data_IF_256596503179
#
_entry.id   IF_256596503179
#
_cell.length_a   1.000
_cell.length_b   1.000
_cell.length_c   1.000
_cell.angle_alpha   90.00
_cell.angle_beta   90.00
_cell.angle_gamma   90.00
#
_symmetry.space_group_name_H-M   'P 1'
#
loop_
_entity.id
_entity.type
_entity.pdbx_description
1 polymer ?
#
# COMPACT_ATOMS: atom_id res chain seq x y z
N UNK A 1 14.90 -84.90 21.47
CA UNK A 1 14.95 -83.75 21.22
C UNK A 1 14.04 -82.95 20.43
N UNK A 2 13.44 -81.96 21.05
CA UNK A 2 12.37 -81.57 20.50
C UNK A 2 12.60 -79.58 19.83
N UNK A 3 12.68 -79.62 18.88
CA UNK A 3 13.41 -78.58 18.27
C UNK A 3 12.16 -77.42 18.64
N UNK A 4 11.89 -76.27 18.72
CA UNK A 4 10.80 -75.35 18.94
C UNK A 4 11.21 -74.31 17.65
N UNK A 5 10.07 -74.29 16.93
CA UNK A 5 9.83 -73.01 15.99
C UNK A 5 9.67 -72.04 16.80
N UNK A 6 10.07 -70.75 16.50
CA UNK A 6 10.16 -69.70 17.24
C UNK A 6 9.14 -68.20 15.77
N UNK A 7 8.26 -68.47 15.49
CA UNK A 7 7.46 -67.51 14.05
C UNK A 7 7.58 -66.01 15.29
N UNK A 8 8.50 -65.11 13.93
CA UNK A 8 8.54 -64.08 14.96
C UNK A 8 7.52 -63.48 13.77
N UNK A 9 6.73 -63.05 14.62
CA UNK A 9 5.56 -61.58 14.00
C UNK A 9 6.08 -60.43 14.12
N UNK A 10 6.16 -59.67 12.41
CA UNK A 10 6.68 -58.47 12.78
C UNK A 10 5.40 -57.71 12.40
N UNK A 11 5.02 -57.02 13.30
CA UNK A 11 4.19 -55.83 13.38
C UNK A 11 4.09 -54.54 12.20
N UNK A 12 3.81 -54.36 11.45
CA UNK A 12 4.35 -53.21 10.40
C UNK A 12 3.39 -52.24 11.03
N UNK A 13 3.92 -51.29 11.37
CA UNK A 13 2.78 -50.28 12.16
C UNK A 13 3.04 -49.04 10.80
N UNK A 14 1.64 -49.24 10.19
CA UNK A 14 1.89 -48.23 9.01
C UNK A 14 1.13 -46.77 9.81
N UNK A 15 1.93 -46.15 9.67
CA UNK A 15 1.76 -44.25 10.22
C UNK A 15 0.98 -43.68 9.42
N UNK A 16 0.16 -43.65 9.63
CA UNK A 16 -0.69 -42.81 8.67
C UNK A 16 -1.11 -41.37 9.41
N UNK A 17 0.44 -40.82 8.55
CA UNK A 17 -0.21 -39.07 8.62
C UNK A 17 -1.21 -38.38 8.04
N UNK A 18 -1.70 -38.44 8.75
CA UNK A 18 -2.95 -37.30 8.45
C UNK A 18 -2.24 -35.89 8.14
N UNK A 19 -2.32 -35.58 7.16
CA UNK A 19 -1.92 -34.20 7.25
C UNK A 19 -3.04 -33.13 7.09
N UNK A 20 -3.36 -32.57 8.37
CA UNK A 20 -4.55 -31.63 8.35
C UNK A 20 -4.37 -30.69 7.25
N UNK A 21 -4.31 -30.08 6.67
CA UNK A 21 -4.82 -29.00 5.76
C UNK A 21 -5.79 -28.21 6.72
N UNK A 22 -4.82 -27.32 7.30
CA UNK A 22 -5.89 -26.14 7.99
C UNK A 22 -6.11 -25.58 7.21
N UNK A 23 -7.50 -25.69 6.09
CA UNK A 23 -8.04 -24.10 5.31
C UNK A 23 -8.23 -23.39 6.18
N UNK A 24 -7.04 -22.33 5.82
CA UNK A 24 -7.01 -20.87 6.61
C UNK A 24 -8.68 -19.94 6.23
N UNK A 25 -9.48 -19.66 6.82
CA UNK A 25 -10.71 -18.92 6.40
C UNK A 25 -10.38 -17.93 5.30
N UNK A 26 -10.92 -17.94 4.31
CA UNK A 26 -10.74 -16.76 3.23
C UNK A 26 -11.74 -15.59 3.40
N UNK A 27 -10.89 -14.55 4.21
CA UNK A 27 -11.56 -13.32 4.76
C UNK A 27 -12.75 -12.74 3.95
N UNK A 28 -13.64 -12.76 3.93
CA UNK A 28 -14.90 -12.13 2.67
C UNK A 28 -14.31 -11.27 1.92
N UNK A 29 -13.93 -11.49 0.20
CA UNK A 29 -14.10 -11.17 -0.57
C UNK A 29 -15.71 -10.81 -0.92
N UNK A 30 -15.36 -9.31 -1.14
CA UNK A 30 -17.09 -8.83 -2.02
C UNK A 30 -16.74 -9.49 -3.68
N UNK A 31 -17.76 -10.19 -4.09
CA UNK A 31 -17.54 -10.43 -5.18
C UNK A 31 -17.24 -9.52 -6.15
N UNK A 32 -16.48 -9.60 -7.62
CA UNK A 32 -16.25 -8.45 -8.53
C UNK A 32 -17.24 -7.58 -9.23
N UNK A 33 -17.72 -6.56 -8.96
CA UNK A 33 -18.90 -6.04 -9.94
C UNK A 33 -18.13 -5.85 -11.30
N UNK A 34 -18.61 -6.69 -12.20
CA UNK A 34 -18.41 -6.88 -13.77
C UNK A 34 -18.44 -5.64 -14.12
N UNK A 35 -17.45 -5.13 -14.38
CA UNK A 35 -17.53 -3.47 -15.46
C UNK A 35 -16.62 -3.82 -16.61
N UNK A 36 -17.45 -3.39 -17.90
CA UNK A 36 -16.77 -3.58 -19.11
C UNK A 36 -15.35 -3.08 -18.77
N UNK A 37 -14.51 -3.49 -19.23
CA UNK A 37 -12.68 -2.82 -19.05
C UNK A 37 -12.64 -2.72 -20.81
N UNK A 38 -11.45 -1.48 -20.72
CA UNK A 38 -10.88 -1.49 -21.94
C UNK A 38 -9.50 -0.41 -21.40
N UNK A 39 -9.49 -0.19 -20.38
CA UNK A 39 -7.93 0.32 -19.93
C UNK A 39 -7.15 -0.89 -18.94
N UNK A 40 -6.64 -1.20 -19.24
CA UNK A 40 -5.61 -2.38 -18.61
C UNK A 40 -4.91 -1.60 -17.85
N UNK A 41 -5.29 -1.85 -16.54
CA UNK A 41 -4.59 -1.51 -15.17
C UNK A 41 -3.27 -1.91 -15.39
N UNK A 42 -2.26 -0.93 -14.99
CA UNK A 42 -0.96 -0.71 -15.56
C UNK A 42 -0.39 -1.33 -13.41
N UNK A 43 0.45 -2.17 -13.44
CA UNK A 43 0.52 -3.18 -12.18
C UNK A 43 2.66 -3.58 -12.16
N UNK A 44 3.24 -2.72 -11.82
CA UNK A 44 4.88 -3.05 -11.58
C UNK A 44 5.06 -4.15 -11.24
N UNK A 45 4.45 -4.43 -9.73
CA UNK A 45 4.92 -5.30 -9.08
C UNK A 45 5.94 -5.26 -8.35
N UNK A 46 7.30 -5.80 -8.90
CA UNK A 46 8.09 -6.26 -8.03
C UNK A 46 9.49 -5.42 -9.10
N UNK A 47 9.02 -4.90 -10.29
CA UNK A 47 9.40 -4.74 -11.56
C UNK A 47 10.06 -3.05 -11.28
N UNK A 48 11.33 -3.32 -10.94
CA UNK A 48 11.73 -1.98 -10.80
C UNK A 48 12.21 -0.69 -12.05
N UNK A 49 12.74 -1.52 -12.78
CA UNK A 49 13.10 -0.96 -13.96
C UNK A 49 12.23 -0.55 -14.91
N UNK A 50 11.08 -1.40 -14.87
CA UNK A 50 10.43 -1.08 -15.62
C UNK A 50 9.51 0.27 -15.37
N UNK A 51 8.79 0.07 -13.66
CA UNK A 51 8.82 1.13 -13.24
C UNK A 51 9.17 2.72 -13.49
N UNK A 52 10.96 2.53 -12.95
CA UNK A 52 11.67 3.72 -13.48
C UNK A 52 11.68 4.03 -14.91
N UNK A 53 11.58 3.10 -15.86
CA UNK A 53 11.54 3.13 -17.05
C UNK A 53 10.05 4.47 -17.44
N UNK A 54 8.82 3.70 -16.94
CA UNK A 54 7.45 4.33 -17.29
C UNK A 54 7.17 5.35 -16.18
N UNK A 55 7.90 5.34 -15.25
CA UNK A 55 8.00 7.08 -14.54
C UNK A 55 8.38 8.15 -14.86
N UNK A 56 9.67 8.01 -15.45
CA UNK A 56 11.04 8.68 -16.00
C UNK A 56 10.23 9.38 -17.52
N UNK A 57 9.81 8.55 -18.36
CA UNK A 57 8.75 9.05 -19.67
C UNK A 57 7.95 9.28 -19.36
N UNK A 58 6.70 8.77 -18.33
CA UNK A 58 5.69 10.01 -18.35
C UNK A 58 5.37 11.04 -17.35
N UNK A 59 6.56 11.70 -16.58
CA UNK A 59 7.01 12.19 -15.86
C UNK A 59 7.86 13.06 -16.03
N UNK A 60 8.40 13.33 -17.24
CA UNK A 60 9.77 13.90 -17.08
C UNK A 60 9.52 15.57 -17.93
N UNK A 61 8.88 15.52 -18.94
CA UNK A 61 8.13 17.11 -19.18
C UNK A 61 7.61 17.93 -17.78
N UNK A 62 6.82 17.00 -16.78
CA UNK A 62 6.15 17.77 -15.95
C UNK A 62 7.28 18.08 -15.15
N UNK A 63 8.51 17.31 -14.61
CA UNK A 63 9.40 17.18 -14.07
C UNK A 63 10.71 18.73 -14.94
N UNK A 64 11.10 18.70 -15.81
CA UNK A 64 11.29 19.80 -16.40
C UNK A 64 10.64 21.20 -16.47
N UNK A 65 9.16 21.21 -16.32
CA UNK A 65 8.60 22.26 -16.27
C UNK A 65 8.23 22.80 -14.60
N UNK A 66 8.57 22.26 -13.46
CA UNK A 66 9.09 22.97 -12.25
C UNK A 66 9.90 24.03 -12.13
N UNK A 67 9.11 24.66 -11.48
CA UNK A 67 10.41 26.22 -10.72
C UNK A 67 10.75 25.53 -9.75
N UNK A 68 12.27 26.22 -9.08
CA UNK A 68 12.65 26.27 -8.26
C UNK A 68 12.28 26.38 -7.29
N UNK A 69 11.29 26.81 -7.04
CA UNK A 69 10.85 26.64 -5.63
C UNK A 69 9.62 25.26 -5.74
N UNK A 70 9.15 25.07 -6.56
CA UNK A 70 8.11 23.76 -6.80
C UNK A 70 9.03 22.42 -6.24
N UNK A 71 10.56 22.53 -7.05
CA UNK A 71 11.24 21.71 -7.02
C UNK A 71 11.76 21.17 -5.16
N UNK A 72 12.13 22.42 -4.75
CA UNK A 72 12.44 22.39 -3.09
C UNK A 72 11.62 22.42 -2.34
N UNK A 73 10.33 22.38 -2.92
CA UNK A 73 9.15 21.69 -1.80
C UNK A 73 9.04 21.07 -1.80
N UNK A 74 9.33 19.81 -3.02
CA UNK A 74 8.94 18.33 -3.36
C UNK A 74 10.33 17.78 -2.50
N UNK A 75 10.77 18.22 -2.54
CA UNK A 75 12.65 17.69 -2.32
C UNK A 75 12.50 17.88 -0.53
N UNK A 76 12.27 18.53 -0.23
CA UNK A 76 12.10 18.66 1.23
C UNK A 76 10.81 18.03 1.87
N UNK A 77 9.78 17.77 1.41
CA UNK A 77 8.55 16.98 1.32
C UNK A 77 9.29 15.70 1.57
N UNK A 78 10.48 14.85 0.76
CA UNK A 78 10.53 13.56 0.44
C UNK A 78 11.61 13.43 1.01
N UNK A 79 12.17 14.35 2.01
CA UNK A 79 13.50 14.10 2.74
C UNK A 79 12.53 13.74 4.51
N UNK A 80 12.38 14.88 5.16
CA UNK A 80 11.79 14.98 6.49
C UNK A 80 10.64 15.62 6.54
N UNK A 81 10.59 16.13 6.02
CA UNK A 81 9.14 17.36 6.16
C UNK A 81 8.18 16.66 6.28
N UNK A 82 7.80 15.44 4.97
CA UNK A 82 6.16 14.65 5.03
C UNK A 82 5.67 14.81 6.39
N UNK A 83 6.06 14.45 7.13
CA UNK A 83 5.52 14.21 8.98
C UNK A 83 4.91 15.62 8.94
N UNK A 84 5.95 16.15 9.60
CA UNK A 84 5.35 17.61 9.56
C UNK A 84 3.50 18.08 8.95
N UNK A 85 4.16 18.42 7.72
CA UNK A 85 3.40 18.62 6.24
C UNK A 85 2.11 17.84 6.55
N UNK A 86 2.07 16.17 6.71
CA UNK A 86 1.09 15.74 6.44
C UNK A 86 0.58 15.66 7.50
N UNK A 87 1.04 15.54 9.38
CA UNK A 87 0.05 15.52 10.37
C UNK A 87 -0.45 17.37 10.32
N UNK A 88 -0.16 18.00 10.14
CA UNK A 88 -0.24 19.54 9.90
C UNK A 88 -1.86 19.73 8.86
N UNK A 89 -1.76 18.99 8.06
CA UNK A 89 -2.66 18.70 7.10
C UNK A 89 -3.85 18.12 7.47
N UNK A 90 -3.73 16.88 8.12
CA UNK A 90 -4.55 16.20 8.78
C UNK A 90 -5.69 16.55 10.45
N UNK A 91 -4.53 17.29 10.85
CA UNK A 91 -5.12 18.15 11.88
C UNK A 91 -6.13 19.12 11.34
N UNK A 92 -5.67 20.32 10.37
CA UNK A 92 -6.57 20.96 10.03
C UNK A 92 -7.52 20.80 9.26
N UNK A 93 -7.79 19.41 8.28
CA UNK A 93 -8.81 18.70 7.24
C UNK A 93 -8.46 19.21 6.13
N UNK A 94 -7.24 19.54 5.83
CA UNK A 94 -6.94 20.25 4.68
C UNK A 94 -7.01 21.68 4.64
N UNK A 95 -6.98 22.00 5.91
CA UNK A 95 -6.88 23.93 5.60
C UNK A 95 -5.90 24.79 5.73
N UNK A 96 -5.53 25.58 5.30
CA UNK A 96 -4.10 26.03 5.57
C UNK A 96 -4.48 27.33 5.88
N UNK A 97 -3.51 28.32 6.80
CA UNK A 97 -3.36 29.61 7.03
C UNK A 97 -3.29 29.39 8.76
N UNK A 98 -2.98 28.15 9.38
CA UNK A 98 -2.47 28.37 10.70
C UNK A 98 -1.26 28.59 10.75
N UNK A 99 -0.08 28.23 9.56
CA UNK A 99 1.42 27.63 10.00
C UNK A 99 1.72 28.81 8.68
N UNK A 100 2.13 29.74 8.60
CA UNK A 100 3.09 30.36 7.92
C UNK A 100 4.34 29.96 7.43
N UNK A 101 5.10 28.87 7.79
CA UNK A 101 6.21 28.29 7.35
C UNK A 101 5.90 26.76 6.33
N UNK A 102 4.67 26.24 7.23
CA UNK A 102 4.37 25.01 6.28
C UNK A 102 3.17 25.62 4.98
N UNK A 103 2.47 26.29 5.55
CA UNK A 103 1.74 26.55 3.94
C UNK A 103 2.24 26.95 2.76
N UNK A 104 3.42 27.69 2.75
CA UNK A 104 4.18 28.48 1.58
C UNK A 104 4.48 27.12 0.77
N UNK A 105 4.88 26.16 1.63
CA UNK A 105 5.47 24.69 1.12
C UNK A 105 4.40 24.09 0.64
N UNK A 106 3.28 23.62 1.25
CA UNK A 106 2.71 22.87 0.68
C UNK A 106 1.64 23.63 -0.61
N UNK A 107 1.80 24.87 -0.58
CA UNK A 107 0.59 25.47 -1.96
C UNK A 107 1.96 24.90 -3.30
N UNK A 108 2.99 25.09 -2.83
CA UNK A 108 4.05 24.54 -3.84
C UNK A 108 3.95 23.52 -4.25
N UNK A 109 3.73 22.27 -3.40
CA UNK A 109 3.45 21.02 -3.98
C UNK A 109 1.98 20.72 -4.54
N UNK A 110 1.51 21.55 -4.02
CA UNK A 110 -0.32 21.69 -4.16
C UNK A 110 -0.45 22.37 -6.04
N UNK A 111 0.72 23.26 -6.16
CA UNK A 111 0.57 23.78 -7.44
C UNK A 111 1.32 23.18 -8.53
N UNK A 112 2.28 21.70 -7.74
CA UNK A 112 3.23 21.64 -8.72
C UNK A 112 2.30 20.16 -9.35
N UNK A 113 1.52 19.41 -8.45
CA UNK A 113 1.02 18.42 -8.77
C UNK A 113 -0.39 18.89 -9.47
N UNK A 114 -1.12 19.76 -9.24
CA UNK A 114 -2.56 19.69 -10.19
C UNK A 114 -1.64 19.82 -11.55
N UNK A 115 -0.97 20.39 -12.08
CA UNK A 115 -0.61 20.10 -12.97
C UNK A 115 -0.10 18.69 -13.47
N UNK A 116 0.58 18.30 -12.62
CA UNK A 116 0.19 16.55 -13.03
C UNK A 116 -0.65 15.28 -13.48
N UNK A 117 -0.86 14.62 -14.33
CA UNK A 117 -2.19 13.62 -13.93
C UNK A 117 -1.24 12.40 -14.75
N UNK A 118 -1.81 11.52 -13.53
CA UNK A 118 -1.77 9.58 -14.24
C UNK A 118 -2.19 9.59 -15.73
N UNK A 119 -0.83 9.23 -16.43
CA UNK A 119 -1.15 8.92 -17.91
C UNK A 119 -1.86 7.88 -18.19
N UNK A 120 -2.47 7.00 -16.91
CA UNK A 120 -3.34 5.78 -17.43
C UNK A 120 -4.01 4.97 -15.46
N UNK A 121 -4.62 3.84 -16.28
CA UNK A 121 -5.01 3.45 -14.55
C UNK A 121 -3.93 2.71 -14.22
N UNK A 122 -3.78 2.88 -12.73
CA UNK A 122 -2.21 1.62 -12.41
C UNK A 122 -2.86 1.48 -11.17
N UNK A 123 -1.91 0.60 -10.09
CA UNK A 123 -1.94 -0.02 -8.80
C UNK A 123 -0.52 0.64 -8.33
N UNK A 124 -0.46 1.35 -7.23
CA UNK A 124 0.63 1.97 -6.45
C UNK A 124 0.51 1.20 -4.81
N UNK A 125 1.62 1.35 -4.59
CA UNK A 125 1.72 0.59 -2.68
C UNK A 125 2.25 1.55 -1.88
N UNK A 126 2.02 0.79 -0.63
CA UNK A 126 1.85 1.99 0.51
C UNK A 126 2.01 0.95 1.76
N UNK A 127 2.99 0.38 2.20
CA UNK A 127 3.01 0.02 3.95
C UNK A 127 2.73 1.06 5.10
N UNK A 128 1.55 0.90 5.52
CA UNK A 128 0.99 1.75 6.94
C UNK A 128 1.32 0.66 8.14
N UNK A 129 1.27 1.52 9.16
CA UNK A 129 1.01 0.78 10.79
C UNK A 129 -0.72 1.15 10.71
N UNK A 130 -0.94 0.24 12.16
CA UNK A 130 -2.19 0.42 12.36
C UNK A 130 -3.26 1.67 12.93
N UNK A 131 -2.14 2.72 13.75
CA UNK A 131 -2.23 3.67 13.31
C UNK A 131 -3.27 4.73 12.32
N UNK A 132 -2.33 4.95 11.31
CA UNK A 132 -3.13 4.74 10.45
C UNK A 132 -4.58 4.19 9.82
N UNK A 133 -5.18 4.02 10.48
CA UNK A 133 -6.71 3.27 10.73
C UNK A 133 -7.16 3.69 12.37
N UNK A 134 -6.49 4.52 12.46
CA UNK A 134 -6.52 4.42 14.09
C UNK A 134 -6.85 3.51 15.32
N UNK A 135 -6.22 2.16 15.17
CA UNK A 135 -6.02 1.10 15.85
C UNK A 135 -4.49 1.43 16.72
N UNK A 136 -4.65 1.06 17.78
CA UNK A 136 -3.30 1.07 18.01
C UNK A 136 -2.26 -0.10 18.05
N UNK A 137 -1.09 0.91 17.90
CA UNK A 137 0.26 0.17 17.50
C UNK A 137 0.77 -1.70 17.71
N UNK A 138 0.56 -2.01 17.08
CA UNK A 138 1.08 -3.75 17.08
C UNK A 138 -0.29 -4.35 17.60
N UNK A 139 -1.48 -3.90 17.40
CA UNK A 139 -2.60 -5.00 17.79
C UNK A 139 -3.02 -5.42 16.67
N UNK A 140 -2.49 -5.58 15.62
CA UNK A 140 -2.63 -6.96 14.40
C UNK A 140 -1.91 -7.90 14.88
N UNK A 141 -0.97 -7.76 14.87
CA UNK A 141 0.42 -9.17 15.09
C UNK A 141 0.55 -9.64 16.30
N UNK A 142 0.71 -10.96 16.39
CA UNK A 142 1.06 -11.68 17.43
C UNK A 142 2.53 -12.69 17.03
N UNK A 143 3.51 -11.92 17.36
CA UNK A 143 4.66 -12.14 16.98
C UNK A 143 4.84 -11.96 15.17
N UNK A 144 5.27 -13.04 14.00
CA UNK A 144 5.60 -12.71 12.74
C UNK A 144 4.36 -12.73 11.96
N UNK A 145 2.86 -12.49 12.67
CA UNK A 145 2.16 -13.29 12.18
C UNK A 145 0.78 -12.34 12.39
N UNK A 146 -0.28 -12.36 11.23
CA UNK A 146 -1.48 -11.56 11.36
C UNK A 146 -2.11 -12.38 12.48
N UNK A 147 -2.69 -11.80 13.60
CA UNK A 147 -3.73 -12.58 14.14
C UNK A 147 -5.06 -12.59 13.81
N UNK A 148 -5.74 -13.69 13.06
CA UNK A 148 -7.18 -13.67 12.19
C UNK A 148 -8.31 -13.35 12.67
N UNK A 149 -8.60 -13.52 13.74
CA UNK A 149 -9.74 -12.75 14.60
C UNK A 149 -9.57 -10.85 14.56
N UNK A 150 -8.11 -11.08 14.78
CA UNK A 150 -8.02 -9.09 14.64
C UNK A 150 -7.70 -8.81 13.34
N UNK A 151 -7.78 -9.54 12.34
CA UNK A 151 -7.63 -9.62 10.64
C UNK A 151 -9.51 -9.32 10.26
N UNK A 152 -10.30 -9.95 10.94
CA UNK A 152 -11.61 -10.05 10.20
C UNK A 152 -12.25 -9.04 11.25
N UNK A 153 -12.21 -8.53 12.68
CA UNK A 153 -12.55 -7.33 13.13
C UNK A 153 -12.14 -5.94 12.36
N UNK A 154 -10.76 -6.17 11.74
CA UNK A 154 -10.22 -4.74 10.67
C UNK A 154 -11.12 -4.97 9.34
N UNK A 155 -11.34 -6.17 8.64
CA UNK A 155 -12.07 -6.59 7.55
C UNK A 155 -13.73 -6.15 7.82
N UNK A 156 -14.25 -6.44 8.71
CA UNK A 156 -15.81 -5.97 9.04
C UNK A 156 -15.81 -4.74 9.61
N UNK A 157 -14.97 -3.81 10.19
CA UNK A 157 -15.01 -2.45 10.19
C UNK A 157 -14.57 -1.35 8.89
N UNK A 158 -13.84 -1.66 8.31
CA UNK A 158 -13.52 -1.51 7.12
C UNK A 158 -13.71 -1.61 5.67
N UNK A 159 -14.23 -2.93 5.22
CA UNK A 159 -14.84 -3.13 3.99
C UNK A 159 -15.73 -2.31 2.99
N UNK A 160 -15.66 -1.94 2.27
CA UNK A 160 -17.07 -0.62 1.37
C UNK A 160 -16.67 0.32 2.29
N UNK A 161 -16.02 0.31 3.00
CA UNK A 161 -16.19 1.79 4.05
C UNK A 161 -15.01 3.15 2.52
N UNK A 162 -15.43 4.49 2.45
CA UNK A 162 -14.40 5.29 1.81
C UNK A 162 -13.89 6.14 3.40
N UNK A 163 -12.53 6.35 3.33
CA UNK A 163 -11.83 7.17 3.74
C UNK A 163 -11.26 8.20 3.18
N UNK A 164 -11.36 9.43 3.86
CA UNK A 164 -10.76 10.26 3.29
C UNK A 164 -9.18 10.77 3.99
N UNK A 165 -8.14 11.22 2.93
CA UNK A 165 -6.60 11.53 3.57
C UNK A 165 -6.71 13.04 2.96
N UNK A 166 -6.41 13.75 4.36
CA UNK A 166 -6.18 15.50 3.90
C UNK A 166 -5.11 15.91 3.33
N UNK A 167 -4.16 14.50 3.45
CA UNK A 167 -2.85 14.65 3.42
C UNK A 167 -2.28 14.27 1.73
N UNK A 168 -1.04 14.48 1.76
CA UNK A 168 -0.38 13.56 0.04
C UNK A 168 -0.19 12.54 0.55
N UNK A 169 -0.89 11.76 -0.48
CA UNK A 169 -0.98 10.23 -0.32
C UNK A 169 0.43 9.81 -0.65
N UNK A 170 1.87 9.68 -0.25
CA UNK A 170 3.26 9.13 -0.65
C UNK A 170 2.65 7.66 -0.67
N UNK A 171 3.54 6.85 -1.92
CA UNK A 171 2.81 5.81 -2.59
C UNK A 171 4.07 5.24 -3.64
N UNK A 172 4.19 4.14 -3.64
CA UNK A 172 5.39 3.29 -4.81
C UNK A 172 4.36 2.70 -5.66
N UNK A 173 5.09 3.16 -7.12
CA UNK A 173 4.68 2.47 -8.08
C UNK A 173 5.42 0.66 -8.17
N UNK A 174 6.22 0.44 -7.14
CA UNK A 174 6.45 -1.22 -6.95
C UNK A 174 6.07 -1.04 -5.40
N UNK A 175 6.05 -2.67 -5.20
CA UNK A 175 5.75 -3.23 -4.34
C UNK A 175 7.13 -2.98 -3.69
N UNK A 176 6.86 -2.22 -2.02
CA UNK A 176 8.25 -2.44 -1.03
C UNK A 176 8.37 -3.49 -0.08
N UNK A 177 9.64 -4.09 0.17
CA UNK A 177 9.58 -4.92 1.07
C UNK A 177 9.07 -5.17 1.98
N UNK A 178 8.65 -6.30 2.69
CA UNK A 178 8.41 -6.51 4.07
C UNK A 178 9.06 -5.99 4.76
N UNK A 179 8.25 -5.04 6.07
CA UNK A 179 8.99 -4.12 7.29
C UNK A 179 8.18 -4.44 8.25
N UNK A 180 8.00 -3.36 9.28
CA UNK A 180 7.82 -3.19 10.83
C UNK A 180 6.19 -3.26 10.96
N UNK A 181 5.85 -2.29 9.40
CA UNK A 181 4.41 -2.04 8.82
C UNK A 181 3.61 -3.33 8.89
N UNK A 182 2.40 -3.59 9.16
CA UNK A 182 1.50 -4.89 8.96
C UNK A 182 0.90 -4.92 7.98
N UNK A 183 -0.06 -3.40 7.53
CA UNK A 183 -0.84 -2.75 6.39
C UNK A 183 0.05 -2.52 5.22
N UNK A 184 -0.49 -3.31 4.16
CA UNK A 184 -0.42 -3.17 2.52
C UNK A 184 -0.95 -2.65 1.95
N UNK A 185 -1.31 -1.33 1.63
CA UNK A 185 -2.39 -0.92 0.87
C UNK A 185 -2.28 -0.92 -0.41
N UNK A 186 -2.77 -1.91 -1.70
CA UNK A 186 -2.99 -1.96 -3.20
C UNK A 186 -4.10 -1.02 -3.27
N UNK A 187 -3.52 0.26 -3.96
CA UNK A 187 -4.45 1.39 -4.34
C UNK A 187 -4.57 1.46 -5.51
N UNK A 188 -5.77 1.30 -6.26
CA UNK A 188 -6.04 1.62 -7.73
C UNK A 188 -6.08 3.29 -7.93
N UNK A 189 -4.81 3.57 -8.70
CA UNK A 189 -5.20 4.91 -8.95
C UNK A 189 -5.62 4.89 -10.73
N UNK A 190 -7.47 5.99 -10.64
CA UNK A 190 -7.59 5.95 -11.97
C UNK A 190 -6.70 6.89 -12.85
N UNK A 191 -6.64 6.60 -14.39
CA UNK A 191 -5.92 7.54 -15.65
C UNK A 191 -6.62 9.06 -15.07
N UNK A 192 -5.81 9.90 -14.70
CA UNK A 192 -6.08 11.73 -14.52
C UNK A 192 -6.40 12.07 -13.43
N UNK A 193 -5.81 10.86 -12.19
CA UNK A 193 -5.81 11.52 -11.02
C UNK A 193 -4.51 12.10 -10.83
N UNK A 194 -4.19 13.19 -10.12
CA UNK A 194 -3.34 14.36 -9.91
C UNK A 194 -2.41 13.99 -8.70
N UNK A 195 -1.20 13.45 -9.24
CA UNK A 195 0.12 12.66 -9.02
C UNK A 195 1.11 12.62 -9.63
N UNK A 196 2.22 13.00 -9.14
CA UNK A 196 3.90 12.21 -9.99
C UNK A 196 4.72 11.41 -9.77
N UNK A 197 5.76 11.40 -10.23
CA UNK A 197 6.85 10.11 -9.76
C UNK A 197 7.72 11.01 -9.86
N UNK A 198 8.53 11.40 -8.32
CA UNK A 198 9.33 12.26 -7.95
C UNK A 198 10.67 11.64 -7.89
N UNK A 199 10.86 10.35 -7.99
CA UNK A 199 12.01 9.98 -7.50
C UNK A 199 13.22 10.46 -7.87
N UNK A 200 13.59 11.30 -9.32
CA UNK A 200 14.78 11.98 -9.67
C UNK A 200 14.54 13.46 -8.82
N UNK A 201 14.10 13.81 -8.21
CA UNK A 201 14.21 15.11 -6.99
C UNK A 201 13.91 14.33 -5.62
N UNK A 202 13.52 13.04 -5.21
CA UNK A 202 13.13 12.56 -3.99
C UNK A 202 14.61 12.78 -3.29
N UNK A 203 14.87 12.78 -1.76
CA UNK A 203 16.01 12.29 -1.03
C UNK A 203 15.84 10.83 -0.85
N UNK A 204 14.94 10.15 -1.34
CA UNK A 204 14.81 8.70 -1.40
C UNK A 204 14.26 8.03 -2.66
N UNK A 205 15.39 8.06 -3.38
CA UNK A 205 15.11 8.31 -4.96
C UNK A 205 14.32 6.01 -4.96
N UNK A 206 15.25 5.14 -4.04
CA UNK A 206 14.80 4.07 -3.66
C UNK A 206 13.26 3.58 -3.35
N UNK A 207 12.53 4.86 -3.07
CA UNK A 207 11.05 4.37 -2.46
C UNK A 207 10.50 4.23 -4.05
N UNK A 208 10.30 4.64 -5.40
CA UNK A 208 10.05 4.58 -6.40
C UNK A 208 9.01 5.44 -6.29
N UNK A 209 8.78 6.72 -5.66
CA UNK A 209 7.80 7.36 -5.21
C UNK A 209 7.07 7.99 -6.24
N UNK A 210 5.51 7.53 -6.19
CA UNK A 210 4.60 8.30 -6.98
C UNK A 210 3.68 9.21 -5.54
N UNK A 211 4.03 10.27 -5.61
CA UNK A 211 2.82 11.19 -4.83
C UNK A 211 2.25 11.51 -5.17
N UNK A 212 0.79 11.14 -4.81
CA UNK A 212 -0.35 11.75 -5.26
C UNK A 212 -0.73 13.35 -4.12
N UNK A 213 -1.57 13.69 -5.18
CA UNK A 213 -2.59 15.56 -4.35
C UNK A 213 -3.22 14.76 -3.08
N UNK A 214 -3.14 16.00 -2.28
CA UNK A 214 -3.75 15.85 -0.97
C UNK A 214 -5.50 15.74 -1.36
N UNK A 215 -5.70 15.45 -0.03
CA UNK A 215 -7.69 15.20 -0.43
C UNK A 215 -8.35 14.61 -1.45
N UNK A 216 -7.69 13.63 -1.47
CA UNK A 216 -8.04 12.00 -1.98
C UNK A 216 -8.45 11.31 -0.63
N UNK A 217 -9.75 11.15 -1.73
CA UNK A 217 -10.96 9.83 -0.60
C UNK A 217 -10.39 8.29 -1.34
N UNK A 218 -10.24 7.38 -0.53
CA UNK A 218 -10.76 6.00 -1.14
C UNK A 218 -11.61 4.86 -0.38
N UNK A 219 -11.82 4.43 -1.68
CA UNK A 219 -12.31 3.16 -0.71
C UNK A 219 -11.87 1.94 -0.85
N UNK A 220 -12.16 1.10 0.05
CA UNK A 220 -11.64 -0.12 0.44
C UNK A 220 -12.73 -1.22 -0.22
N UNK A 221 -12.31 -2.10 -1.03
CA UNK A 221 -13.01 -3.03 -1.78
C UNK A 221 -12.41 -4.46 -1.54
N UNK A 222 -11.25 -4.48 -0.13
CA UNK A 222 -11.01 -5.81 -0.35
C UNK A 222 -9.54 -5.69 1.10
N UNK A 223 -10.06 -7.12 1.48
CA UNK A 223 -9.06 -7.50 2.84
C UNK A 223 -8.58 -8.82 2.77
N UNK A 224 -7.28 -9.33 3.01
CA UNK A 224 -7.01 -10.51 3.13
C UNK A 224 -5.48 -10.68 3.80
N UNK A 225 -5.32 -11.89 4.38
CA UNK A 225 -4.25 -11.92 5.51
C UNK A 225 -2.80 -12.57 3.80
N UNK A 226 -1.81 -12.00 3.73
CA UNK A 226 -0.77 -12.29 2.76
C UNK A 226 0.13 -12.77 3.26
N UNK A 227 0.84 -13.76 2.90
CA UNK A 227 2.13 -14.26 3.35
C UNK A 227 3.23 -13.98 2.23
N UNK A 228 4.49 -12.67 2.94
CA UNK A 228 5.49 -12.21 2.07
C UNK A 228 7.09 -13.01 2.46
N UNK A 229 7.71 -13.27 1.94
CA UNK A 229 9.18 -13.57 2.11
C UNK A 229 9.11 -14.47 4.12
N UNK A 230 7.93 -15.34 4.62
CA UNK A 230 8.06 -15.72 5.82
C UNK A 230 7.25 -14.84 6.88
N UNK A 231 6.82 -13.88 5.83
CA UNK A 231 6.14 -12.62 7.24
C UNK A 231 4.86 -12.44 6.50
N UNK A 232 3.53 -12.55 6.96
CA UNK A 232 2.08 -11.85 7.68
C UNK A 232 2.29 -10.65 6.94
N UNK A 233 1.25 -9.89 6.55
CA UNK A 233 0.70 -9.02 6.19
C UNK A 233 -1.15 -8.81 6.18
N UNK A 234 -1.35 -7.70 6.48
CA UNK A 234 -2.39 -7.29 5.74
C UNK A 234 -3.07 -6.61 4.69
N UNK A 235 -3.06 -7.44 3.76
CA UNK A 235 -3.42 -6.78 2.31
C UNK A 235 -4.86 -5.94 2.17
N UNK A 236 -4.60 -4.97 2.21
CA UNK A 236 -5.87 -3.65 1.75
C UNK A 236 -6.31 -3.27 0.30
N UNK A 237 -6.87 -3.94 -0.28
CA UNK A 237 -7.46 -3.38 -1.69
C UNK A 237 -8.20 -2.25 -1.75
N UNK A 238 -7.84 -1.26 -2.37
CA UNK A 238 -8.44 0.30 -2.68
C UNK A 238 -8.69 0.53 -3.80
N UNK A 239 -9.80 1.72 -3.91
CA UNK A 239 -9.50 2.49 -5.10
C UNK A 239 -9.70 3.86 -5.08
N UNK A 240 -8.74 4.72 -5.05
CA UNK A 240 -8.95 6.32 -5.16
C UNK A 240 -10.33 6.60 -6.25
N UNK A 241 -11.01 7.44 -5.30
CA UNK A 241 -12.00 8.21 -5.68
C UNK A 241 -11.97 9.96 -6.57
N UNK A 242 -12.07 9.58 -7.71
CA UNK A 242 -11.83 10.68 -8.42
C UNK A 242 -13.25 11.42 -7.71
N UNK A 243 -13.01 12.80 -7.41
CA UNK A 243 -13.83 14.06 -7.35
C UNK A 243 -14.38 14.67 -8.38
#
# INVERSE_FOLDING_TARGET
>A
MKTKNIIRFTLSVLCISTVFFMNKPDIVSSAPINHPLTDSRIDFKEDRERAHEWGSASYGTWLRGLTLTEHRAIDKYSGGDYRNINNYLRFHEGNLGADGVLDPTIQQIDKALKRAKTPGTLTVYRRVGETAFGLEANSLRVGGTIDPEKAKEFAETFINKTRKEHAYISTSLVKQPVNVFPILLHITVPKGSHGAYIESISQKPEEMELLLARGYSYQIDGISIVNEQGRESLKVSAKLIKE
#
